data_IF_969385489698
#
_entry.id   IF_969385489698
#
_cell.length_a   1.000
_cell.length_b   1.000
_cell.length_c   1.000
_cell.angle_alpha   90.00
_cell.angle_beta   90.00
_cell.angle_gamma   90.00
#
_symmetry.space_group_name_H-M   'P 1'
#
loop_
_entity.id
_entity.type
_entity.pdbx_description
1 polymer ?
#
# COMPACT_ATOMS: atom_id res chain seq x y z
N UNK A 1 5.51 -29.34 -16.94
CA UNK A 1 5.73 -27.84 -17.04
C UNK A 1 5.07 -27.11 -16.48
N UNK A 2 4.70 -26.86 -15.13
CA UNK A 2 4.04 -25.89 -14.70
C UNK A 2 4.89 -24.46 -14.47
N UNK A 3 4.86 -23.94 -15.01
CA UNK A 3 5.56 -22.09 -14.94
C UNK A 3 4.59 -21.56 -13.77
N UNK A 4 5.41 -21.56 -12.16
CA UNK A 4 4.73 -20.90 -11.14
C UNK A 4 5.26 -19.58 -11.59
N UNK A 5 4.44 -18.85 -12.34
CA UNK A 5 5.09 -17.01 -12.34
C UNK A 5 4.66 -16.51 -10.84
N UNK A 6 5.27 -16.59 -10.03
CA UNK A 6 5.26 -15.99 -8.76
C UNK A 6 5.86 -14.50 -8.84
N UNK A 7 5.12 -13.60 -9.67
CA UNK A 7 5.52 -12.33 -9.62
C UNK A 7 4.92 -11.67 -8.37
N UNK A 8 5.46 -11.82 -6.69
CA UNK A 8 5.43 -11.17 -5.98
C UNK A 8 4.88 -9.70 -6.02
N UNK A 9 3.74 -10.04 -5.07
CA UNK A 9 2.87 -8.72 -5.82
C UNK A 9 3.32 -7.17 -4.63
N UNK A 10 4.68 -7.13 -4.67
CA UNK A 10 5.17 -6.30 -3.37
C UNK A 10 6.05 -4.76 -4.12
N UNK A 11 5.99 -4.36 -5.54
CA UNK A 11 6.79 -3.34 -5.80
C UNK A 11 5.90 -2.17 -6.62
N UNK A 12 4.84 -2.10 -6.14
CA UNK A 12 4.14 -0.56 -6.39
C UNK A 12 4.50 0.23 -5.62
N UNK A 13 4.79 0.50 -4.09
CA UNK A 13 5.08 1.38 -2.94
C UNK A 13 6.91 1.13 -2.99
N UNK A 14 7.11 0.15 -3.83
CA UNK A 14 8.66 0.18 -3.62
C UNK A 14 9.41 0.89 -4.79
N UNK A 15 8.98 2.08 -5.76
CA UNK A 15 9.49 2.52 -7.06
C UNK A 15 9.84 4.05 -6.56
N UNK A 16 8.66 4.54 -5.44
CA UNK A 16 8.64 5.65 -4.29
C UNK A 16 9.83 5.80 -3.11
N UNK A 17 10.10 4.73 -2.68
CA UNK A 17 11.02 4.59 -1.42
C UNK A 17 12.30 4.52 -2.06
N UNK A 18 12.79 4.16 -3.14
CA UNK A 18 13.76 3.75 -3.82
C UNK A 18 14.42 5.46 -3.82
N UNK A 19 13.74 6.17 -4.02
CA UNK A 19 14.01 7.71 -4.92
C UNK A 19 14.59 8.44 -3.81
N UNK A 20 14.19 8.11 -2.75
CA UNK A 20 15.05 8.53 -1.28
C UNK A 20 16.07 8.05 -0.57
N UNK A 21 16.24 7.22 -1.21
CA UNK A 21 17.75 6.29 -0.83
C UNK A 21 19.14 7.04 -1.10
N UNK A 22 18.80 8.37 -0.18
CA UNK A 22 20.50 8.72 0.11
C UNK A 22 21.25 8.54 1.36
N UNK A 23 22.22 7.60 1.02
CA UNK A 23 22.36 7.02 2.49
C UNK A 23 22.94 8.14 3.58
N UNK A 24 22.79 8.94 4.40
CA UNK A 24 23.55 9.63 5.27
C UNK A 24 24.47 8.32 6.36
N UNK A 25 25.63 8.45 5.99
CA UNK A 25 26.51 8.10 6.42
C UNK A 25 26.49 7.89 7.88
N UNK A 26 27.11 6.41 7.81
CA UNK A 26 27.27 5.79 9.31
C UNK A 26 28.00 6.07 10.03
N UNK A 27 28.28 5.94 11.66
CA UNK A 27 29.01 6.36 12.61
C UNK A 27 28.38 4.39 13.46
N UNK A 28 29.52 3.95 14.25
CA UNK A 28 29.14 2.65 14.77
C UNK A 28 29.10 2.91 16.16
N UNK A 29 28.51 1.72 17.03
CA UNK A 29 28.40 0.91 18.17
C UNK A 29 27.49 1.03 19.16
N UNK A 30 27.75 0.77 20.19
CA UNK A 30 28.06 -1.24 20.20
C UNK A 30 26.65 -1.68 20.79
N UNK A 31 26.61 -3.09 20.91
CA UNK A 31 25.35 -3.77 21.38
C UNK A 31 25.03 -3.77 22.78
N UNK A 32 23.95 -4.33 23.70
CA UNK A 32 23.55 -4.74 24.52
C UNK A 32 21.97 -5.32 24.46
N UNK A 33 21.92 -6.91 24.96
CA UNK A 33 20.75 -7.89 25.10
C UNK A 33 20.11 -7.07 26.14
N UNK A 34 18.57 -6.71 25.71
CA UNK A 34 17.60 -6.88 26.69
C UNK A 34 16.66 -7.20 26.46
N UNK A 35 15.77 -8.31 26.86
CA UNK A 35 14.07 -8.87 26.60
C UNK A 35 13.65 -7.97 27.41
N UNK A 36 12.84 -6.89 26.43
CA UNK A 36 11.60 -6.41 26.94
C UNK A 36 11.03 -6.30 26.64
N UNK A 37 9.50 -6.50 27.74
CA UNK A 37 7.93 -7.50 27.25
C UNK A 37 7.27 -6.38 25.40
N UNK A 38 6.56 -7.16 25.05
CA UNK A 38 5.67 -6.48 24.16
C UNK A 38 4.94 -5.42 24.86
N UNK A 39 4.64 -3.97 24.75
CA UNK A 39 3.76 -3.03 24.70
C UNK A 39 2.70 -3.09 24.00
N UNK A 40 1.78 -4.05 24.79
CA UNK A 40 0.43 -3.83 24.46
C UNK A 40 -0.30 -2.53 24.40
N UNK A 41 0.34 -1.95 23.13
CA UNK A 41 -0.24 -0.67 22.94
C UNK A 41 -1.44 -0.90 21.68
N UNK A 42 -2.15 -1.23 22.57
CA UNK A 42 -3.63 -1.28 21.44
C UNK A 42 -4.17 0.47 21.02
N UNK A 43 -3.53 0.91 20.06
CA UNK A 43 -3.84 1.44 18.93
C UNK A 43 -5.37 1.39 18.36
N UNK A 44 -6.10 2.16 18.42
CA UNK A 44 -7.32 2.22 18.75
C UNK A 44 -7.82 1.95 17.25
N UNK A 45 -6.87 2.04 15.79
CA UNK A 45 -7.42 1.29 14.87
C UNK A 45 -6.69 -0.36 14.21
N UNK A 46 -6.20 -1.11 15.00
CA UNK A 46 -5.39 -1.92 14.41
C UNK A 46 -6.38 -2.78 13.90
N UNK A 47 -6.67 -3.18 12.73
CA UNK A 47 -7.13 -4.84 12.46
C UNK A 47 -6.96 -6.11 12.82
N UNK A 48 -7.83 -6.21 14.35
CA UNK A 48 -7.27 -7.60 14.55
C UNK A 48 -8.30 -8.72 13.90
N UNK A 49 -7.94 -9.47 12.59
CA UNK A 49 -8.29 -10.23 12.28
C UNK A 49 -8.68 -12.01 12.46
N UNK A 50 -9.63 -12.22 12.45
CA UNK A 50 -9.93 -14.27 12.91
C UNK A 50 -10.69 -14.54 11.62
N UNK A 51 -9.87 -15.22 10.62
CA UNK A 51 -10.23 -15.78 9.74
C UNK A 51 -10.93 -17.19 9.95
N UNK A 52 -12.23 -16.88 9.34
CA UNK A 52 -13.02 -18.43 9.72
C UNK A 52 -14.02 -19.02 8.83
N UNK A 53 -14.50 -19.94 8.67
CA UNK A 53 -15.32 -20.44 7.37
C UNK A 53 -16.37 -19.45 7.33
N UNK A 54 -17.17 -18.31 8.41
CA UNK A 54 -18.25 -17.61 8.05
C UNK A 54 -17.85 -16.15 7.71
N UNK A 55 -16.06 -16.11 7.21
CA UNK A 55 -15.73 -14.45 6.61
C UNK A 55 -14.71 -15.31 5.73
N UNK A 56 -14.27 -15.84 5.30
CA UNK A 56 -13.53 -16.52 4.26
C UNK A 56 -13.51 -15.84 2.88
N UNK A 57 -14.96 -16.14 2.46
CA UNK A 57 -15.42 -15.97 1.58
C UNK A 57 -15.37 -14.01 1.01
N UNK A 58 -16.22 -13.49 2.18
CA UNK A 58 -15.27 -11.71 2.07
C UNK A 58 -13.74 -11.14 2.19
N UNK A 59 -13.00 -12.18 3.21
CA UNK A 59 -12.15 -12.23 2.93
C UNK A 59 -11.35 -12.43 1.15
N UNK A 60 -11.67 -13.54 0.78
CA UNK A 60 -11.42 -13.63 -0.57
C UNK A 60 -11.88 -12.54 -1.56
N UNK A 61 -13.05 -11.90 -1.78
CA UNK A 61 -13.60 -10.78 -2.30
C UNK A 61 -12.19 -9.76 -2.45
N UNK A 62 -12.32 -9.52 -0.89
CA UNK A 62 -11.30 -8.08 -0.41
C UNK A 62 -9.87 -8.50 -1.18
N UNK A 63 -9.64 -9.65 -1.21
CA UNK A 63 -8.17 -10.18 -1.68
C UNK A 63 -8.22 -9.91 -3.09
N UNK A 64 -8.91 -10.39 -3.64
CA UNK A 64 -9.14 -10.45 -4.84
C UNK A 64 -9.31 -9.14 -5.65
N UNK A 65 -9.97 -8.08 -4.87
CA UNK A 65 -10.10 -6.59 -5.55
C UNK A 65 -9.00 -5.85 -4.82
N UNK A 66 -8.01 -6.50 -4.22
CA UNK A 66 -6.66 -5.63 -3.53
C UNK A 66 -5.49 -6.21 -4.86
N UNK A 67 -5.66 -7.29 -5.66
CA UNK A 67 -4.76 -8.12 -6.53
C UNK A 67 -5.32 -7.00 -8.03
N UNK A 68 -6.24 -6.44 -7.78
CA UNK A 68 -7.10 -6.04 -8.91
C UNK A 68 -6.39 -4.16 -9.05
N UNK A 69 -6.42 -3.71 -7.83
CA UNK A 69 -5.84 -2.31 -7.79
C UNK A 69 -4.46 -2.50 -8.60
N UNK A 70 -3.85 -3.47 -8.08
CA UNK A 70 -1.90 -3.38 -8.92
C UNK A 70 -2.60 -3.37 -10.15
N UNK A 71 -3.42 -3.94 -11.23
CA UNK A 71 -3.34 -3.82 -12.39
C UNK A 71 -4.40 -2.45 -13.37
N UNK A 72 -4.78 -1.83 -12.15
CA UNK A 72 -5.24 -1.13 -12.30
C UNK A 72 -3.99 0.77 -12.59
N UNK A 73 -3.58 0.80 -11.33
CA UNK A 73 -2.87 1.83 -11.21
C UNK A 73 -1.20 1.45 -11.51
N UNK A 74 -0.73 0.40 -11.94
CA UNK A 74 0.67 0.21 -12.65
C UNK A 74 1.01 1.25 -13.97
N UNK A 75 0.16 0.87 -14.75
CA UNK A 75 0.35 1.76 -16.21
C UNK A 75 0.71 3.50 -15.95
N UNK A 76 -0.36 4.10 -15.37
CA UNK A 76 -0.17 5.77 -14.87
C UNK A 76 1.12 5.74 -14.00
N UNK A 77 1.31 4.72 -12.89
CA UNK A 77 2.69 5.28 -11.82
C UNK A 77 3.52 5.13 -12.92
N UNK A 78 3.57 4.04 -13.71
CA UNK A 78 4.53 4.04 -14.98
C UNK A 78 4.91 5.14 -15.59
N UNK A 79 4.07 5.56 -16.40
CA UNK A 79 3.82 6.93 -17.17
C UNK A 79 4.23 8.12 -16.36
N UNK A 80 3.66 8.14 -14.89
CA UNK A 80 4.56 8.85 -14.19
C UNK A 80 6.09 9.18 -13.93
N UNK A 81 6.24 8.21 -13.68
CA UNK A 81 7.92 7.71 -13.63
C UNK A 81 8.61 8.08 -14.73
N UNK A 82 8.63 7.73 -16.01
CA UNK A 82 8.74 8.08 -17.27
C UNK A 82 8.63 9.78 -17.83
N UNK A 83 8.10 10.47 -17.37
CA UNK A 83 7.26 11.70 -17.63
C UNK A 83 8.52 12.40 -16.53
N UNK A 84 8.25 12.04 -15.03
CA UNK A 84 9.38 13.06 -14.05
C UNK A 84 10.68 12.35 -14.67
N UNK A 85 11.30 10.94 -14.99
CA UNK A 85 12.43 11.11 -15.21
C UNK A 85 12.89 12.35 -16.96
N UNK A 86 11.81 12.03 -17.97
CA UNK A 86 11.81 12.75 -19.02
C UNK A 86 11.87 14.65 -18.65
N UNK A 87 11.77 14.80 -17.30
CA UNK A 87 11.30 16.43 -16.91
C UNK A 87 9.84 16.82 -17.36
N UNK A 88 8.97 16.15 -18.11
CA UNK A 88 7.91 16.42 -19.10
C UNK A 88 6.89 16.88 -18.11
N UNK A 89 6.74 18.01 -18.16
CA UNK A 89 5.32 18.41 -17.05
C UNK A 89 4.47 18.26 -17.49
N UNK A 90 3.67 18.44 -19.07
CA UNK A 90 2.85 18.23 -19.60
C UNK A 90 2.55 16.64 -19.12
N UNK A 91 3.37 16.00 -19.62
CA UNK A 91 3.22 14.22 -19.11
C UNK A 91 3.16 13.96 -17.92
N UNK A 92 3.93 14.87 -16.91
CA UNK A 92 3.85 14.84 -15.58
C UNK A 92 2.03 15.02 -15.00
N UNK A 93 1.50 16.07 -15.43
CA UNK A 93 0.06 16.38 -15.18
C UNK A 93 -0.73 15.35 -15.49
N UNK A 94 -0.45 15.02 -16.75
CA UNK A 94 -1.70 14.05 -17.87
C UNK A 94 -1.59 12.45 -17.25
N UNK A 95 -0.35 12.23 -16.28
CA UNK A 95 -0.31 11.13 -15.65
C UNK A 95 -0.72 11.06 -14.41
N UNK A 96 -0.55 12.15 -13.47
CA UNK A 96 -1.23 12.60 -12.37
C UNK A 96 -3.15 12.76 -12.61
N UNK A 97 -3.82 13.55 -13.75
CA UNK A 97 -4.71 12.90 -13.75
C UNK A 97 -5.24 11.98 -13.95
N UNK A 98 -4.76 10.99 -14.76
CA UNK A 98 -4.62 9.35 -15.15
C UNK A 98 -5.07 8.67 -13.96
N UNK A 99 -4.10 8.70 -12.93
CA UNK A 99 -3.63 8.30 -11.91
C UNK A 99 -4.74 8.24 -10.58
N UNK A 100 -5.26 10.03 -10.62
CA UNK A 100 -6.25 10.00 -10.09
C UNK A 100 -7.87 9.40 -10.41
N UNK A 101 -8.21 9.50 -11.77
CA UNK A 101 -9.17 8.55 -12.38
C UNK A 101 -9.05 7.39 -12.15
N UNK A 102 -7.62 6.43 -12.23
CA UNK A 102 -8.36 5.10 -11.97
C UNK A 102 -7.73 4.77 -10.29
N UNK A 103 -7.74 5.56 -9.51
CA UNK A 103 -8.03 5.85 -8.44
C UNK A 103 -9.14 5.70 -7.50
N UNK A 104 -9.91 6.48 -8.35
CA UNK A 104 -11.52 6.79 -8.23
C UNK A 104 -12.21 5.36 -8.80
N UNK A 105 -11.50 4.87 -9.70
CA UNK A 105 -12.11 3.48 -10.30
C UNK A 105 -11.84 2.89 -9.47
N UNK A 106 -11.07 2.64 -8.76
CA UNK A 106 -10.22 1.17 -7.91
C UNK A 106 -11.47 1.54 -6.40
N UNK A 107 -11.56 2.68 -5.97
CA UNK A 107 -12.56 3.31 -4.69
C UNK A 107 -13.75 2.54 -5.18
N UNK A 108 -14.36 3.33 -6.29
CA UNK A 108 -15.84 3.01 -6.80
C UNK A 108 -16.22 1.54 -7.09
N UNK A 109 -14.78 0.38 -6.88
CA UNK A 109 -15.13 -0.98 -7.09
C UNK A 109 -15.11 -1.52 -5.86
N UNK A 110 -14.58 -1.00 -5.00
CA UNK A 110 -14.43 -1.41 -3.76
C UNK A 110 -16.05 -1.26 -2.85
N UNK A 111 -16.99 0.15 -3.16
CA UNK A 111 -18.01 -0.03 -2.95
C UNK A 111 -18.83 -0.28 -3.15
N UNK A 112 -18.84 -1.04 -4.49
CA UNK A 112 -20.03 -2.51 -4.84
C UNK A 112 -19.23 -3.85 -4.25
N UNK A 113 -18.12 -4.18 -3.30
CA UNK A 113 -18.32 -5.23 -3.23
C UNK A 113 -18.86 -5.74 -1.97
N UNK A 114 -19.87 -6.42 -2.02
CA UNK A 114 -20.65 -6.90 -0.95
C UNK A 114 -19.71 -8.12 -0.01
N UNK A 115 -19.53 -7.40 0.91
CA UNK A 115 -18.59 -7.41 2.22
C UNK A 115 -19.61 -7.34 3.34
N UNK A 116 -19.94 -8.60 4.02
CA UNK A 116 -20.65 -8.80 5.36
C UNK A 116 -20.05 -8.68 6.81
N UNK A 117 -19.10 -9.21 6.78
CA UNK A 117 -18.20 -9.42 7.75
C UNK A 117 -17.60 -7.97 8.20
N UNK A 118 -17.83 -7.42 9.52
CA UNK A 118 -17.73 -5.76 9.72
C UNK A 118 -16.08 -5.62 10.31
N UNK A 119 -15.74 -6.88 10.67
CA UNK A 119 -13.62 -6.82 10.20
C UNK A 119 -12.74 -6.93 9.07
N UNK A 120 -13.55 -7.59 7.89
CA UNK A 120 -13.20 -7.35 6.61
C UNK A 120 -13.44 -6.22 5.81
N UNK A 121 -14.93 -5.29 6.57
CA UNK A 121 -15.08 -4.52 5.42
C UNK A 121 -13.93 -2.87 5.89
N UNK A 122 -14.08 -3.22 7.98
CA UNK A 122 -12.88 -2.44 8.24
C UNK A 122 -11.78 -2.46 7.50
N UNK A 123 -11.23 -3.38 7.42
CA UNK A 123 -9.61 -3.53 6.23
C UNK A 123 -9.89 -2.87 5.05
N UNK A 124 -11.23 -3.48 4.15
CA UNK A 124 -11.22 -2.43 2.99
C UNK A 124 -11.14 -1.24 3.58
N UNK A 125 -12.24 -0.43 4.26
CA UNK A 125 -12.23 1.28 4.63
C UNK A 125 -10.75 1.67 4.21
N UNK A 126 -9.75 0.71 5.11
CA UNK A 126 -8.18 1.21 5.90
C UNK A 126 -7.38 1.56 4.25
N UNK A 127 -8.03 0.21 3.70
CA UNK A 127 -7.17 0.16 2.41
C UNK A 127 -7.86 1.57 1.20
N UNK A 128 -8.78 1.47 0.95
CA UNK A 128 -9.96 3.03 0.76
C UNK A 128 -8.91 4.20 0.79
N UNK A 129 -8.63 4.44 2.80
CA UNK A 129 -8.28 5.62 3.30
C UNK A 129 -6.92 5.69 2.77
N UNK A 130 -6.33 4.67 2.78
CA UNK A 130 -4.66 4.55 2.36
C UNK A 130 -4.50 4.90 1.02
N UNK A 131 -5.24 4.31 -0.02
CA UNK A 131 -5.59 4.88 -1.31
C UNK A 131 -5.63 6.31 -1.66
N UNK A 132 -6.76 6.59 -0.97
CA UNK A 132 -6.87 8.05 -0.86
C UNK A 132 -5.44 8.80 -0.40
N UNK A 133 -4.91 8.77 0.82
CA UNK A 133 -3.84 9.54 1.25
C UNK A 133 -2.44 9.59 0.05
N UNK A 134 -2.60 7.97 -0.23
CA UNK A 134 -1.04 8.33 -1.30
C UNK A 134 -1.71 8.88 -2.75
N UNK A 135 -3.12 8.99 -3.14
CA UNK A 135 -3.04 9.84 -4.05
C UNK A 135 -3.12 11.41 -4.29
N UNK A 136 -3.57 11.45 -2.74
CA UNK A 136 -3.02 13.44 -2.46
C UNK A 136 -2.05 13.20 -1.90
N UNK A 137 -0.96 12.32 -1.44
CA UNK A 137 0.50 12.81 -1.47
C UNK A 137 1.26 12.97 -2.67
N UNK A 138 1.24 11.98 -3.56
CA UNK A 138 1.56 12.16 -4.77
C UNK A 138 1.07 13.59 -5.66
N UNK A 139 -0.24 13.51 -5.78
CA UNK A 139 -1.01 14.85 -6.72
C UNK A 139 -0.53 16.24 -5.62
N UNK A 140 -0.19 16.53 -4.21
CA UNK A 140 0.33 17.16 -4.08
C UNK A 140 2.12 17.28 -4.19
N UNK A 141 2.10 16.50 -3.91
CA UNK A 141 3.73 16.55 -4.13
C UNK A 141 4.22 16.75 -5.82
N UNK A 142 3.51 16.54 -6.83
CA UNK A 142 3.95 17.12 -8.36
C UNK A 142 3.58 17.95 -8.74
N UNK A 143 2.05 18.93 -7.88
CA UNK A 143 1.63 19.68 -8.15
C UNK A 143 2.14 21.04 -8.04
N UNK A 144 3.32 21.14 -7.15
CA UNK A 144 4.16 21.96 -6.86
C UNK A 144 5.15 22.06 -8.58
N UNK A 145 5.64 20.75 -8.49
CA UNK A 145 6.82 20.71 -10.07
C UNK A 145 6.21 20.98 -11.03
N UNK A 146 4.56 20.81 -11.43
CA UNK A 146 3.91 20.70 -12.38
C UNK A 146 3.23 22.52 -12.35
N UNK A 147 3.35 23.33 -11.57
CA UNK A 147 3.32 24.77 -11.07
C UNK A 147 4.23 25.96 -11.31
N UNK A 148 5.45 24.55 -11.33
CA UNK A 148 7.02 25.75 -11.02
C UNK A 148 6.95 26.15 -9.96
N UNK A 149 6.67 25.70 -8.80
CA UNK A 149 6.49 26.63 -7.67
C UNK A 149 7.46 25.54 -6.45
N UNK A 150 7.73 26.35 -5.79
CA UNK A 150 8.43 25.06 -4.45
C UNK A 150 7.25 25.13 -3.31
N UNK A 151 7.33 24.26 -2.64
CA UNK A 151 6.58 24.21 -1.26
C UNK A 151 6.74 25.20 -0.24
N UNK A 152 5.86 25.72 0.25
CA UNK A 152 6.12 26.18 1.95
C UNK A 152 6.51 25.54 3.14
N UNK A 153 7.44 26.03 3.97
CA UNK A 153 7.92 25.27 4.88
C UNK A 153 6.56 24.70 5.79
N UNK A 154 5.58 25.31 5.70
CA UNK A 154 4.12 24.88 6.11
C UNK A 154 3.72 23.37 5.39
N UNK A 155 3.70 23.88 3.71
CA UNK A 155 3.40 22.52 2.98
C UNK A 155 4.44 21.32 3.32
N UNK A 156 5.71 21.67 3.42
CA UNK A 156 6.56 20.43 3.64
C UNK A 156 6.71 19.80 4.48
N UNK A 157 6.03 20.47 5.88
CA UNK A 157 5.67 19.69 7.05
C UNK A 157 4.44 18.99 6.72
N UNK A 158 3.22 19.79 6.11
CA UNK A 158 2.19 18.64 5.84
C UNK A 158 2.74 17.59 4.96
N UNK A 159 3.19 17.62 3.87
CA UNK A 159 3.54 16.55 2.75
C UNK A 159 4.24 15.30 3.75
N UNK A 160 5.30 15.92 4.64
CA UNK A 160 5.80 15.31 5.56
C UNK A 160 5.13 14.14 5.94
N UNK A 161 4.11 14.53 6.65
CA UNK A 161 3.47 14.37 8.06
C UNK A 161 2.22 13.42 7.23
N UNK A 162 1.76 13.58 5.71
CA UNK A 162 0.94 12.56 4.83
C UNK A 162 1.69 11.62 4.54
N UNK A 163 2.90 11.49 4.24
CA UNK A 163 4.15 10.32 3.75
C UNK A 163 4.17 9.53 5.03
N UNK A 164 4.59 10.13 5.85
CA UNK A 164 4.66 9.38 7.64
C UNK A 164 2.83 8.36 7.72
N UNK A 165 2.00 9.12 7.32
CA UNK A 165 0.95 8.60 7.23
C UNK A 165 0.82 7.60 6.45
N UNK A 166 0.73 7.89 5.24
CA UNK A 166 0.65 6.63 4.15
C UNK A 166 1.40 5.26 4.30
N UNK A 167 2.89 6.43 4.54
CA UNK A 167 4.05 4.55 4.89
C UNK A 167 3.83 3.68 6.24
N UNK A 168 2.99 4.22 7.37
CA UNK A 168 2.32 3.44 8.25
C UNK A 168 1.20 2.23 8.09
N UNK A 169 -0.03 3.36 7.39
CA UNK A 169 -0.86 2.58 6.77
C UNK A 169 -0.33 1.36 5.91
N UNK A 170 0.71 1.80 4.89
CA UNK A 170 0.92 1.02 3.62
C UNK A 170 1.50 -0.44 4.47
N UNK A 171 2.43 -0.10 5.57
CA UNK A 171 3.24 -1.36 6.01
C UNK A 171 2.02 -1.92 7.41
N UNK A 172 1.19 -1.85 7.81
CA UNK A 172 0.05 -1.75 8.40
C UNK A 172 -0.71 -2.88 7.58
N UNK A 173 -1.26 -2.15 6.01
CA UNK A 173 -1.88 -3.34 4.79
C UNK A 173 -1.09 -4.23 4.71
N UNK A 174 0.41 -3.57 4.47
CA UNK A 174 1.27 -5.20 3.77
C UNK A 174 1.56 -6.07 4.96
N UNK A 175 1.14 -6.38 6.06
CA UNK A 175 1.49 -7.47 7.05
C UNK A 175 0.51 -8.15 7.44
N UNK A 176 -1.41 -7.19 7.54
CA UNK A 176 -2.21 -7.57 6.74
C UNK A 176 -2.02 -8.78 5.93
N UNK A 177 -2.13 -8.38 4.93
CA UNK A 177 -2.12 -9.17 3.25
C UNK A 177 -1.55 -10.05 3.63
N UNK A 178 -0.22 -10.27 3.94
CA UNK A 178 0.73 -11.44 3.94
C UNK A 178 0.12 -12.54 5.34
N UNK A 179 -0.24 -11.92 6.26
CA UNK A 179 -0.96 -13.39 7.30
C UNK A 179 -2.04 -13.73 6.60
N UNK A 180 -2.66 -13.16 5.81
CA UNK A 180 -4.26 -13.06 5.02
C UNK A 180 -3.99 -13.95 3.61
N UNK A 181 -2.58 -13.85 3.24
CA UNK A 181 -2.13 -14.89 1.96
C UNK A 181 -1.85 -16.21 2.72
N UNK A 182 -1.21 -15.98 3.88
CA UNK A 182 -0.85 -17.20 4.71
C UNK A 182 -1.67 -17.96 4.93
N UNK A 183 -2.81 -17.63 5.68
CA UNK A 183 -4.21 -18.37 6.14
C UNK A 183 -4.72 -19.20 4.99
N UNK A 184 -5.17 -18.54 3.89
CA UNK A 184 -5.54 -18.72 3.01
C UNK A 184 -5.07 -19.51 1.80
N UNK A 185 -3.90 -19.73 2.06
CA UNK A 185 -3.05 -21.15 1.01
C UNK A 185 -3.42 -22.04 1.51
N UNK A 186 -3.46 -23.10 0.78
CA UNK A 186 -3.77 -24.47 0.46
C UNK A 186 -2.68 -25.31 2.09
N UNK A 187 -3.06 -25.84 2.46
CA UNK A 187 -3.01 -26.90 3.96
C UNK A 187 -1.51 -27.90 2.92
N UNK A 188 -0.35 -27.92 3.19
CA UNK A 188 -0.01 -28.78 2.39
C UNK A 188 -0.98 -29.95 2.82
N UNK A 189 -1.08 -31.30 2.13
CA UNK A 189 -1.30 -32.48 2.18
C UNK A 189 -0.94 -33.13 3.34
N UNK A 190 -1.14 -32.98 4.63
CA UNK A 190 -0.09 -34.25 5.83
C UNK A 190 -0.50 -35.40 4.94
N UNK A 191 0.29 -35.91 4.43
CA UNK A 191 0.63 -37.55 4.15
C UNK A 191 0.42 -38.22 5.33
N UNK A 192 -0.65 -38.74 5.73
CA UNK A 192 -1.38 -39.72 6.42
C UNK A 192 -0.07 -40.99 6.20
N UNK A 193 0.53 -41.07 7.63
CA UNK A 193 1.80 -42.36 7.26
C UNK A 193 0.33 -43.48 7.18
N UNK A 194 0.78 -44.15 6.47
CA UNK A 194 0.16 -45.89 6.47
C UNK A 194 0.94 -46.52 7.42
#
# INVERSE_FOLDING_TARGET
>A
MNKVTKISAISLFALFLTACDKPAEKAPAPAQNTQTAQPQNAQPNQVTLNVNEQNIDDVKKFLNWDAQQIEILNAPQDELRIATENKDTAKIQAALQQLTEKANQVLADADKLDIKDPTVNLLKDKAKENLVLSINFVNESFGYMVQGKQPSEEDKQKLNATYQRVAASSQELQQIREKLHQIIAPKPAQEQPK
#
